data_IF_037743032396
#
_entry.id   IF_037743032396
#
_cell.length_a   1.000
_cell.length_b   1.000
_cell.length_c   1.000
_cell.angle_alpha   90.00
_cell.angle_beta   90.00
_cell.angle_gamma   90.00
#
_symmetry.space_group_name_H-M   'P 1'
#
loop_
_entity.id
_entity.type
_entity.pdbx_description
1 polymer ?
#
# COMPACT_ATOMS: atom_id res chain seq x y z
N UNK A 1 30.64 0.76 18.68
CA UNK A 1 30.66 0.57 17.44
C UNK A 1 29.72 -1.45 17.96
N UNK A 2 28.41 -0.79 17.75
CA UNK A 2 27.57 -1.81 18.40
C UNK A 2 27.34 -2.78 17.12
N UNK A 3 27.86 -4.05 17.34
CA UNK A 3 28.06 -5.00 16.85
C UNK A 3 26.69 -5.81 16.48
N UNK A 4 25.68 -5.72 15.15
CA UNK A 4 24.59 -6.02 15.26
C UNK A 4 25.06 -7.86 15.38
N UNK A 5 24.77 -8.47 16.24
CA UNK A 5 24.69 -10.16 16.24
C UNK A 5 23.67 -10.41 14.65
N UNK A 6 23.43 -10.71 13.83
CA UNK A 6 22.90 -11.42 13.22
C UNK A 6 22.41 -12.57 13.75
N UNK A 7 21.77 -13.23 13.56
CA UNK A 7 21.32 -14.84 14.74
C UNK A 7 21.84 -15.76 13.21
N UNK A 8 22.93 -16.69 14.08
CA UNK A 8 23.76 -17.66 13.56
C UNK A 8 22.85 -18.75 12.84
N UNK A 9 21.79 -18.68 12.12
CA UNK A 9 21.12 -19.64 11.52
C UNK A 9 20.49 -19.02 10.10
N UNK A 10 21.60 -18.99 9.47
CA UNK A 10 21.34 -18.72 7.91
C UNK A 10 21.15 -20.15 7.04
N UNK A 11 20.13 -20.76 6.71
CA UNK A 11 19.67 -21.72 5.81
C UNK A 11 19.46 -20.32 4.75
N UNK A 12 19.52 -19.65 3.53
CA UNK A 12 19.85 -19.28 2.58
C UNK A 12 18.26 -18.89 2.21
N UNK A 13 17.00 -19.43 2.92
CA UNK A 13 15.92 -19.77 1.84
C UNK A 13 14.56 -19.07 2.62
N UNK A 14 14.49 -18.71 3.19
CA UNK A 14 13.01 -17.94 3.59
C UNK A 14 13.22 -16.83 4.43
N UNK A 15 13.32 -15.46 3.13
CA UNK A 15 12.74 -14.07 3.89
C UNK A 15 11.53 -14.42 3.34
N UNK A 16 10.61 -13.22 4.40
CA UNK A 16 9.28 -13.26 4.20
C UNK A 16 8.75 -12.41 3.18
N UNK A 17 7.95 -13.14 2.43
CA UNK A 17 6.85 -12.30 0.87
C UNK A 17 6.34 -11.29 1.82
N UNK A 18 7.12 -10.29 1.89
CA UNK A 18 6.65 -8.95 2.35
C UNK A 18 6.88 -8.10 1.01
N UNK A 19 5.98 -7.22 0.60
CA UNK A 19 6.47 -6.01 0.17
C UNK A 19 6.81 -4.66 1.02
N UNK A 20 7.16 -4.53 1.90
CA UNK A 20 7.84 -3.73 2.77
C UNK A 20 9.43 -3.97 2.82
N UNK A 21 10.01 -5.19 3.15
CA UNK A 21 11.31 -5.86 3.05
C UNK A 21 12.26 -4.82 2.11
N UNK A 22 13.19 -4.76 2.41
CA UNK A 22 13.94 -3.80 1.54
C UNK A 22 15.21 -5.07 1.52
N UNK A 23 15.91 -4.51 0.57
CA UNK A 23 17.48 -5.11 0.35
C UNK A 23 18.25 -5.34 1.24
N UNK A 24 18.53 -3.82 2.14
CA UNK A 24 19.76 -4.04 3.30
C UNK A 24 18.57 -5.12 4.80
N UNK A 25 17.62 -5.69 4.23
CA UNK A 25 16.94 -6.32 5.52
C UNK A 25 16.19 -5.79 6.16
N UNK A 26 15.86 -4.40 6.02
CA UNK A 26 15.20 -3.69 6.64
C UNK A 26 13.43 -3.55 5.93
N UNK A 27 12.61 -2.65 6.68
CA UNK A 27 10.98 -2.41 6.49
C UNK A 27 11.26 -0.88 6.17
N UNK A 28 10.48 -1.01 5.01
CA UNK A 28 10.59 0.68 4.59
C UNK A 28 9.14 1.08 5.06
N UNK A 29 8.18 0.16 5.94
CA UNK A 29 6.85 1.09 6.34
C UNK A 29 7.13 1.07 7.60
N UNK A 30 7.82 0.40 8.02
CA UNK A 30 8.50 0.81 10.32
C UNK A 30 9.45 1.47 10.21
N UNK A 31 10.29 1.93 9.08
CA UNK A 31 11.73 2.41 9.15
C UNK A 31 12.59 1.71 9.79
N UNK A 32 12.61 0.67 9.80
CA UNK A 32 13.56 -0.35 10.95
C UNK A 32 14.36 -0.72 10.08
N UNK A 33 15.93 -1.11 10.69
CA UNK A 33 16.68 -1.47 10.32
C UNK A 33 17.21 -3.26 10.22
N UNK A 34 15.84 -3.84 10.64
CA UNK A 34 15.72 -5.00 10.46
C UNK A 34 14.49 -5.73 10.47
N UNK A 35 13.76 -6.53 9.44
CA UNK A 35 12.84 -7.01 9.50
C UNK A 35 12.30 -8.06 10.51
N UNK A 36 11.29 -7.82 10.89
CA UNK A 36 10.80 -8.86 12.17
C UNK A 36 10.45 -10.63 11.31
N UNK A 37 10.35 -10.22 10.35
CA UNK A 37 10.19 -11.39 9.35
C UNK A 37 8.55 -12.15 9.58
N UNK A 38 7.83 -13.36 9.89
CA UNK A 38 6.75 -13.97 9.91
C UNK A 38 5.90 -13.56 10.93
N UNK A 39 6.56 -13.23 11.82
CA UNK A 39 5.90 -12.50 13.11
C UNK A 39 5.18 -11.28 13.08
N UNK A 40 5.45 -10.28 11.92
CA UNK A 40 5.36 -9.22 11.75
C UNK A 40 3.82 -9.06 11.39
N UNK A 41 3.31 -8.20 12.25
CA UNK A 41 1.80 -7.76 12.13
C UNK A 41 1.46 -6.88 10.99
N UNK A 42 2.58 -6.14 10.16
CA UNK A 42 2.59 -5.25 9.12
C UNK A 42 2.91 -6.15 7.87
N UNK A 43 3.16 -7.49 8.15
CA UNK A 43 3.69 -8.34 6.94
C UNK A 43 2.53 -8.46 5.61
N UNK A 44 2.61 -8.00 4.95
CA UNK A 44 1.74 -8.08 3.50
C UNK A 44 2.47 -8.70 2.30
N UNK A 45 1.93 -9.61 1.71
CA UNK A 45 1.98 -9.97 0.44
C UNK A 45 1.91 -8.92 -0.44
N UNK A 46 1.96 -8.87 -1.86
CA UNK A 46 1.83 -8.24 -3.08
C UNK A 46 0.37 -8.50 -3.61
N UNK A 47 -0.31 -9.86 -3.40
CA UNK A 47 -1.20 -10.47 -3.61
C UNK A 47 -1.90 -9.70 -2.56
N UNK A 48 -1.93 -9.84 -1.63
CA UNK A 48 -2.63 -9.23 0.00
C UNK A 48 -3.17 -7.63 -0.08
N UNK A 49 -2.13 -7.19 -0.39
CA UNK A 49 -2.38 -5.59 -0.82
C UNK A 49 -2.91 -5.18 -2.40
N UNK A 50 -3.26 -5.97 -2.77
CA UNK A 50 -3.47 -6.28 -3.95
C UNK A 50 -5.47 -6.40 -4.20
N UNK A 51 -5.53 -7.27 -3.07
CA UNK A 51 -6.86 -7.90 -3.06
C UNK A 51 -7.44 -6.72 -2.01
N UNK A 52 -6.67 -6.08 -0.76
CA UNK A 52 -6.73 -5.00 0.08
C UNK A 52 -7.49 -3.96 -0.35
N UNK A 53 -6.88 -3.54 -1.83
CA UNK A 53 -7.23 -2.22 -2.41
C UNK A 53 -8.61 -2.45 -3.61
N UNK A 54 -8.29 -3.74 -3.88
CA UNK A 54 -9.50 -3.51 -4.74
C UNK A 54 -11.06 -3.99 -3.54
N UNK A 55 -10.77 -4.12 -2.75
CA UNK A 55 -11.86 -4.73 -1.57
C UNK A 55 -12.33 -3.31 -1.05
N UNK A 56 -11.01 -2.34 -1.25
CA UNK A 56 -11.65 -0.41 -1.23
C UNK A 56 -12.43 -0.15 -2.07
N UNK A 57 -11.72 -0.18 -3.60
CA UNK A 57 -12.53 0.34 -4.89
C UNK A 57 -13.55 0.04 -5.04
N UNK A 58 -13.73 -0.97 -4.65
CA UNK A 58 -15.67 -1.70 -4.73
C UNK A 58 -16.38 -0.72 -3.20
N UNK A 59 -15.81 -1.21 -2.76
CA UNK A 59 -16.61 -0.06 -1.42
C UNK A 59 -16.77 0.86 -1.71
N UNK A 60 -16.00 2.04 -2.43
CA UNK A 60 -15.61 3.17 -2.81
C UNK A 60 -17.00 3.16 -4.23
N UNK A 61 -16.86 2.28 -5.14
CA UNK A 61 -17.25 2.27 -6.19
C UNK A 61 -19.02 2.15 -5.85
N UNK A 62 -19.43 1.17 -4.77
CA UNK A 62 -20.95 1.23 -4.25
C UNK A 62 -21.63 2.22 -3.60
N UNK A 63 -20.75 3.55 -3.25
CA UNK A 63 -21.09 4.59 -2.92
C UNK A 63 -22.14 5.08 -3.71
N UNK A 64 -22.63 6.31 -3.30
CA UNK A 64 -23.64 6.91 -4.04
C UNK A 64 -23.31 7.68 -4.92
N UNK A 65 -23.20 8.46 -6.07
CA UNK A 65 -22.69 9.26 -7.15
C UNK A 65 -22.13 10.19 -6.35
N UNK A 66 -22.91 11.02 -5.61
CA UNK A 66 -22.78 12.76 -5.13
C UNK A 66 -21.58 12.04 -4.02
N UNK A 67 -21.50 11.30 -3.09
CA UNK A 67 -20.71 10.85 -2.37
C UNK A 67 -18.99 10.63 -2.95
N UNK A 68 -19.02 9.95 -3.88
CA UNK A 68 -18.31 9.44 -4.86
C UNK A 68 -17.88 10.92 -5.08
N UNK A 69 -17.88 11.80 -5.60
CA UNK A 69 -17.61 13.23 -6.16
C UNK A 69 -17.21 13.93 -4.64
N UNK A 70 -17.57 13.37 -3.89
CA UNK A 70 -17.43 14.60 -3.00
C UNK A 70 -15.66 13.86 -2.19
N UNK A 71 -15.79 12.36 -2.42
CA UNK A 71 -14.59 11.95 -1.91
C UNK A 71 -13.10 11.92 -3.07
N UNK A 72 -13.62 11.83 -4.09
CA UNK A 72 -12.80 12.35 -5.41
C UNK A 72 -12.16 13.48 -5.40
N UNK A 73 -13.20 14.54 -5.41
CA UNK A 73 -12.77 16.04 -5.38
C UNK A 73 -11.87 16.06 -4.04
N UNK A 74 -12.13 15.60 -2.84
CA UNK A 74 -11.77 16.02 -1.10
C UNK A 74 -9.89 15.33 -1.88
N UNK A 75 -9.84 13.73 -1.75
CA UNK A 75 -8.67 13.06 -1.82
C UNK A 75 -8.08 12.85 -3.15
N UNK A 76 -8.81 13.21 -4.38
CA UNK A 76 -7.80 12.41 -6.20
C UNK A 76 -8.55 13.61 -6.76
N UNK A 77 -8.38 14.68 -6.49
CA UNK A 77 -8.29 15.78 -7.59
C UNK A 77 -9.29 15.66 -8.06
N UNK A 78 -10.77 14.73 -7.53
CA UNK A 78 -12.14 15.03 -8.49
C UNK A 78 -11.71 13.61 -9.28
N UNK A 79 -11.10 12.83 -9.38
CA UNK A 79 -10.34 11.49 -10.04
C UNK A 79 -11.18 10.61 -9.53
N UNK A 80 -12.38 9.29 -10.27
CA UNK A 80 -12.96 8.50 -9.46
C UNK A 80 -11.76 7.43 -9.39
N UNK A 81 -9.97 7.08 -9.12
CA UNK A 81 -9.51 6.14 -9.06
C UNK A 81 -9.88 4.84 -9.59
N UNK A 82 -10.85 4.43 -8.69
CA UNK A 82 -11.90 2.96 -8.46
C UNK A 82 -12.45 2.42 -9.32
N UNK A 83 -13.20 3.91 -10.44
CA UNK A 83 -14.18 3.20 -11.20
C UNK A 83 -13.36 2.55 -12.79
N UNK A 84 -12.26 2.85 -12.85
CA UNK A 84 -10.82 2.42 -14.31
C UNK A 84 -11.29 3.46 -15.28
N UNK A 85 -10.23 3.74 -15.99
CA UNK A 85 -10.10 5.02 -16.55
C UNK A 85 -11.14 5.41 -17.76
N UNK A 86 -12.39 4.93 -17.28
CA UNK A 86 -13.43 5.33 -18.08
C UNK A 86 -14.92 6.37 -18.15
N UNK A 87 -14.31 6.70 -17.05
CA UNK A 87 -15.66 7.91 -16.27
C UNK A 87 -15.13 9.10 -16.25
N UNK A 88 -14.53 10.14 -16.66
CA UNK A 88 -14.07 11.49 -16.09
C UNK A 88 -14.99 12.34 -17.30
N UNK A 89 -15.66 12.88 -15.94
CA UNK A 89 -16.85 14.13 -15.83
C UNK A 89 -15.66 15.10 -15.64
N UNK A 90 -15.60 16.34 -16.98
CA UNK A 90 -14.64 17.70 -17.03
C UNK A 90 -15.44 18.26 -15.68
N UNK A 91 -14.62 18.65 -14.59
CA UNK A 91 -15.05 19.61 -13.65
C UNK A 91 -13.20 20.40 -13.69
N UNK A 92 -13.56 21.42 -13.45
CA UNK A 92 -12.86 22.49 -13.76
C UNK A 92 -11.06 22.59 -12.68
N UNK A 93 -10.30 23.34 -13.31
CA UNK A 93 -9.03 23.38 -13.23
C UNK A 93 -8.24 23.30 -11.87
N UNK A 94 -7.31 22.60 -11.26
CA UNK A 94 -6.95 22.68 -9.75
C UNK A 94 -6.36 21.31 -9.17
N UNK A 95 -5.42 21.06 -9.23
CA UNK A 95 -4.71 20.50 -8.65
C UNK A 95 -3.15 20.05 -8.77
N UNK A 96 -2.50 20.95 -7.85
CA UNK A 96 -1.26 21.03 -7.66
C UNK A 96 -0.50 19.90 -6.78
N UNK A 97 0.02 19.18 -6.44
CA UNK A 97 1.24 17.99 -5.65
C UNK A 97 1.08 18.08 -3.95
#
# INVERSE_FOLDING_TARGET
>A
MSHRRLPADTSWQELPDCIYLTERLGCSRLALSGCKGAGCTFCQSREEQDASRRRAEARLASLDEALQQRIAAKYYCGKRIWLGTGVQKKGEDGCSP
#
